data_IF_331666315899
#
_entry.id   IF_331666315899
#
_cell.length_a   1.000
_cell.length_b   1.000
_cell.length_c   1.000
_cell.angle_alpha   90.00
_cell.angle_beta   90.00
_cell.angle_gamma   90.00
#
_symmetry.space_group_name_H-M   'P 1'
#
loop_
_entity.id
_entity.type
_entity.pdbx_description
1 polymer ?
#
# COMPACT_ATOMS: atom_id res chain seq x y z
N UNK A 1 8.82 -3.81 -6.61
CA UNK A 1 8.70 -2.78 -4.90
C UNK A 1 8.90 -1.61 -5.98
N UNK A 2 8.06 -0.84 -5.47
CA UNK A 2 7.48 0.72 -5.88
C UNK A 2 7.66 1.27 -4.64
N UNK A 3 7.50 2.93 -5.30
CA UNK A 3 7.60 3.82 -4.37
C UNK A 3 5.97 5.16 -4.00
N UNK A 4 5.32 5.35 -3.13
CA UNK A 4 4.43 6.37 -3.06
C UNK A 4 4.95 7.83 -3.59
N UNK A 5 4.84 8.58 -4.69
CA UNK A 5 5.13 9.90 -5.31
C UNK A 5 4.25 10.97 -5.10
N UNK A 6 4.64 12.02 -4.79
CA UNK A 6 4.05 13.39 -5.19
C UNK A 6 4.41 14.22 -6.91
N UNK A 7 3.33 14.43 -7.49
CA UNK A 7 3.62 15.05 -8.65
C UNK A 7 3.31 16.69 -8.91
N UNK A 8 2.97 17.37 -7.52
CA UNK A 8 3.00 18.66 -7.61
C UNK A 8 2.63 18.98 -6.04
N UNK A 9 2.60 20.73 -6.03
CA UNK A 9 2.65 21.51 -4.87
C UNK A 9 0.81 21.72 -4.85
N UNK A 10 0.21 21.35 -5.37
CA UNK A 10 -1.62 21.13 -5.55
C UNK A 10 -1.63 20.02 -4.61
N UNK A 11 -0.83 18.85 -4.46
CA UNK A 11 -0.95 17.72 -4.11
C UNK A 11 -0.78 17.41 -2.64
N UNK A 12 0.39 18.50 -2.18
CA UNK A 12 0.87 18.60 -0.86
C UNK A 12 -0.37 19.85 -0.43
N UNK A 13 -0.94 20.69 -1.27
CA UNK A 13 -2.13 21.59 -0.72
C UNK A 13 -3.38 20.87 -0.13
N UNK A 14 -3.78 19.48 -0.66
CA UNK A 14 -4.69 19.05 0.09
C UNK A 14 -4.30 17.74 0.89
N UNK A 15 -2.81 17.86 0.73
CA UNK A 15 -2.15 17.38 2.00
C UNK A 15 -2.89 17.56 3.90
N UNK A 16 -3.62 17.07 3.99
CA UNK A 16 -4.32 17.62 5.33
C UNK A 16 -5.44 17.56 5.78
N UNK A 17 -6.46 17.68 4.30
CA UNK A 17 -7.85 17.96 4.26
C UNK A 17 -8.47 16.24 4.98
N UNK A 18 -7.99 15.36 4.72
CA UNK A 18 -8.26 13.52 5.91
C UNK A 18 -7.61 13.86 6.92
N UNK A 19 -8.40 13.86 8.29
CA UNK A 19 -6.91 13.68 9.45
C UNK A 19 -6.84 12.40 9.70
N UNK A 20 -5.96 12.29 10.35
CA UNK A 20 -4.85 10.77 10.38
C UNK A 20 -6.01 9.82 11.23
N UNK A 21 -7.53 10.29 12.07
CA UNK A 21 -8.35 9.46 12.47
C UNK A 21 -9.60 8.64 11.12
N UNK A 22 -9.65 9.96 10.88
CA UNK A 22 -10.59 9.85 9.67
C UNK A 22 -9.94 8.34 9.06
N UNK A 23 -8.90 9.08 7.94
CA UNK A 23 -8.19 7.85 7.52
C UNK A 23 -8.17 6.56 8.43
N UNK A 24 -7.60 6.26 9.17
CA UNK A 24 -7.35 5.08 10.02
C UNK A 24 -8.93 4.38 9.98
N UNK A 25 -9.93 4.86 10.61
CA UNK A 25 -11.14 4.46 10.92
C UNK A 25 -11.91 4.00 9.37
N UNK A 26 -11.72 5.22 8.06
CA UNK A 26 -11.95 4.40 6.97
C UNK A 26 -11.12 3.37 6.46
N UNK A 27 -10.05 3.47 6.72
CA UNK A 27 -9.02 1.98 6.28
C UNK A 27 -9.46 0.71 7.23
N UNK A 28 -9.63 0.80 8.44
CA UNK A 28 -9.87 -0.77 8.97
C UNK A 28 -11.77 -1.13 8.41
N UNK A 29 -12.41 -0.01 7.86
CA UNK A 29 -13.37 -0.56 7.42
C UNK A 29 -13.85 -0.54 6.08
N UNK A 30 -12.32 -0.67 5.32
CA UNK A 30 -12.34 -0.77 4.34
C UNK A 30 -12.34 -2.27 3.63
N UNK A 31 -13.57 -2.94 2.29
CA UNK A 31 -13.46 -3.85 2.06
C UNK A 31 -12.70 -4.19 0.57
N UNK A 32 -12.07 -5.37 1.00
CA UNK A 32 -10.73 -5.59 -0.12
C UNK A 32 -11.24 -7.05 0.15
N UNK A 33 -12.48 -7.68 0.13
CA UNK A 33 -12.14 -9.20 0.15
C UNK A 33 -12.42 -9.68 -1.51
N UNK A 34 -12.77 -8.39 -2.47
CA UNK A 34 -12.77 -9.24 -3.83
C UNK A 34 -11.62 -9.21 -4.77
N UNK A 35 -10.40 -8.30 -4.04
CA UNK A 35 -9.08 -8.44 -4.48
C UNK A 35 -8.93 -9.64 -4.05
N UNK A 36 -8.82 -10.01 -3.22
CA UNK A 36 -8.17 -11.55 -2.16
C UNK A 36 -8.66 -12.39 -3.12
N UNK A 37 -10.25 -12.72 -3.32
CA UNK A 37 -10.98 -13.87 -4.46
C UNK A 37 -10.35 -13.65 -5.54
N UNK A 38 -10.21 -12.46 -6.28
CA UNK A 38 -9.76 -12.66 -7.55
C UNK A 38 -8.36 -12.90 -7.37
N UNK A 39 -7.63 -12.54 -6.66
CA UNK A 39 -5.93 -13.00 -6.66
C UNK A 39 -6.05 -15.13 -6.42
N UNK A 40 -7.14 -15.39 -5.37
CA UNK A 40 -7.26 -16.80 -5.56
C UNK A 40 -7.85 -17.11 -6.62
N UNK A 41 -8.49 -16.56 -7.59
CA UNK A 41 -9.29 -17.41 -8.54
C UNK A 41 -8.22 -18.38 -9.72
N UNK A 42 -8.79 -19.01 -10.47
CA UNK A 42 -8.12 -20.06 -11.13
C UNK A 42 -7.55 -18.82 -12.79
N UNK A 43 -8.27 -17.44 -12.89
CA UNK A 43 -7.58 -17.14 -13.74
C UNK A 43 -6.78 -16.02 -13.69
N UNK A 44 -6.79 -16.12 -12.33
CA UNK A 44 -5.33 -14.97 -11.97
C UNK A 44 -4.19 -15.27 -12.97
N UNK A 45 -3.46 -13.74 -13.60
CA UNK A 45 -2.73 -14.28 -14.38
C UNK A 45 -1.35 -14.17 -13.91
N UNK A 46 -1.20 -14.42 -12.34
CA UNK A 46 -0.16 -14.17 -12.10
C UNK A 46 0.43 -15.91 -10.75
N UNK A 47 1.30 -15.95 -10.36
CA UNK A 47 1.33 -17.23 -9.30
C UNK A 47 0.07 -16.88 -8.00
N UNK A 48 -0.96 -18.17 -7.97
CA UNK A 48 -2.19 -18.11 -7.89
C UNK A 48 -1.82 -18.03 -5.89
N UNK A 49 -2.66 -17.05 -5.25
CA UNK A 49 -2.64 -17.24 -3.76
C UNK A 49 -3.70 -18.21 -3.23
N UNK A 50 -3.07 -18.12 -2.04
CA UNK A 50 -4.08 -19.31 -1.14
C UNK A 50 -4.86 -17.71 -0.57
N UNK A 51 -6.02 -18.04 -0.18
CA UNK A 51 -6.67 -17.61 0.34
C UNK A 51 -6.24 -17.07 2.24
N UNK A 52 -5.69 -18.02 2.70
CA UNK A 52 -4.49 -17.37 3.71
C UNK A 52 -3.91 -16.19 3.51
N UNK A 53 -2.56 -16.36 2.97
CA UNK A 53 -2.03 -15.63 2.41
C UNK A 53 -2.94 -14.18 1.58
N UNK A 54 -3.94 -14.42 0.82
CA UNK A 54 -4.59 -13.14 0.26
C UNK A 54 -5.11 -12.23 1.94
N UNK A 55 -5.62 -13.11 2.49
CA UNK A 55 -6.77 -12.29 3.69
C UNK A 55 -5.31 -11.90 4.09
N UNK A 56 -4.09 -12.54 4.39
CA UNK A 56 -3.07 -11.56 5.90
C UNK A 56 -2.67 -10.83 4.87
N UNK A 57 -2.36 -10.46 3.91
CA UNK A 57 -1.71 -9.17 2.87
C UNK A 57 -2.53 -8.40 2.68
N UNK A 58 -4.34 -8.73 2.66
CA UNK A 58 -4.84 -7.66 2.92
C UNK A 58 -5.16 -6.83 4.13
N UNK A 59 -4.70 -7.50 5.20
CA UNK A 59 -4.81 -6.72 6.11
C UNK A 59 -2.95 -5.93 6.13
N UNK A 60 -2.06 -6.60 5.59
CA UNK A 60 -0.58 -6.03 5.64
C UNK A 60 -0.71 -4.82 4.28
N UNK A 61 -1.53 -4.95 3.55
CA UNK A 61 -1.67 -3.48 2.70
C UNK A 61 -2.73 -2.55 3.10
N UNK A 62 -3.73 -2.78 4.13
CA UNK A 62 -4.36 -1.41 4.69
C UNK A 62 -3.82 -1.11 5.80
N UNK A 63 -2.64 -2.34 6.62
CA UNK A 63 -1.63 -1.45 7.21
C UNK A 63 -0.69 -0.10 6.77
N UNK A 64 0.22 -0.82 5.34
CA UNK A 64 0.82 0.23 4.48
C UNK A 64 0.38 1.15 3.82
N UNK A 65 -0.88 1.36 3.30
CA UNK A 65 -1.87 2.34 3.43
C UNK A 65 -1.76 3.37 4.40
N UNK A 66 -2.12 3.10 5.98
CA UNK A 66 -1.56 3.98 7.27
C UNK A 66 -0.54 4.60 7.51
N UNK A 67 0.47 3.90 6.83
CA UNK A 67 1.68 4.30 7.12
C UNK A 67 1.78 5.47 5.86
N UNK A 68 1.72 5.09 4.92
CA UNK A 68 1.66 6.49 4.25
C UNK A 68 1.35 7.52 4.23
N UNK A 69 0.03 7.46 4.52
CA UNK A 69 -0.85 8.39 5.13
C UNK A 69 -0.26 9.30 6.08
N UNK A 70 0.39 8.03 7.04
CA UNK A 70 1.04 8.83 8.53
C UNK A 70 2.59 9.64 8.28
N UNK A 71 3.25 8.95 7.11
CA UNK A 71 4.74 9.27 7.38
C UNK A 71 5.19 9.94 6.22
N UNK A 72 4.12 10.25 4.83
CA UNK A 72 3.94 10.67 4.01
C UNK A 72 4.70 12.34 4.20
N UNK A 73 5.53 13.08 3.37
CA UNK A 73 6.10 12.41 2.03
C UNK A 73 7.55 11.30 2.13
N UNK A 74 7.17 11.16 3.02
CA UNK A 74 8.74 9.88 3.33
C UNK A 74 8.52 8.45 2.38
N UNK A 75 9.98 8.35 1.64
CA UNK A 75 9.92 7.08 0.36
C UNK A 75 9.66 5.95 1.28
N UNK A 76 8.20 5.27 1.56
CA UNK A 76 7.78 4.27 1.81
C UNK A 76 8.03 3.05 0.74
N UNK A 77 8.47 2.36 1.22
CA UNK A 77 8.79 0.91 -0.30
C UNK A 77 8.15 -0.31 0.36
N UNK A 78 7.07 -0.67 -0.48
CA UNK A 78 6.17 -2.19 -0.26
C UNK A 78 7.04 -3.52 0.04
N UNK A 79 6.64 -4.69 0.65
CA UNK A 79 6.98 -5.43 0.61
C UNK A 79 6.50 -6.48 -0.98
N UNK A 80 7.25 -7.01 -1.85
CA UNK A 80 6.70 -7.82 -2.91
C UNK A 80 5.35 -7.85 -2.91
N UNK A 81 4.68 -8.89 -1.73
CA UNK A 81 3.56 -8.92 -1.59
C UNK A 81 2.32 -8.16 -1.73
N UNK A 82 2.80 -6.90 -0.78
CA UNK A 82 1.87 -5.72 -0.78
C UNK A 82 1.59 -5.20 -1.89
N UNK A 83 3.25 -5.09 -3.06
CA UNK A 83 2.88 -4.24 -4.10
C UNK A 83 1.91 -4.80 -5.04
N UNK A 84 2.20 -6.42 -5.17
CA UNK A 84 1.16 -7.49 -5.63
C UNK A 84 -0.31 -6.77 -5.25
N UNK A 85 -0.38 -7.27 -4.45
CA UNK A 85 -2.03 -6.27 -3.78
C UNK A 85 -2.18 -5.39 -4.29
N UNK A 86 -1.18 -4.06 -3.91
CA UNK A 86 -1.30 -2.70 -4.28
C UNK A 86 -2.06 -2.30 -5.95
N UNK A 87 -1.18 -3.35 -6.60
CA UNK A 87 -1.51 -3.16 -8.03
C UNK A 87 -2.58 -3.60 -8.52
N UNK A 88 -3.57 -5.14 -8.10
CA UNK A 88 -4.94 -5.33 -8.23
C UNK A 88 -5.55 -4.32 -7.24
N UNK A 89 -5.61 -3.55 -6.64
CA UNK A 89 -6.56 -2.27 -5.87
C UNK A 89 -6.35 -1.60 -7.40
N UNK A 90 -5.24 -1.07 -7.89
CA UNK A 90 -5.19 -0.02 -8.93
C UNK A 90 -5.97 -0.55 -10.04
N UNK A 91 -6.26 -1.64 -10.33
CA UNK A 91 -6.67 -1.80 -11.81
C UNK A 91 -8.41 -2.00 -11.14
N UNK A 92 -9.43 -1.67 -10.03
CA UNK A 92 -10.54 -1.01 -9.52
C UNK A 92 -10.48 -0.15 -9.85
N UNK A 93 -10.42 0.52 -10.81
CA UNK A 93 -10.12 1.96 -11.06
C UNK A 93 -10.85 3.14 -10.20
N UNK A 94 -12.34 2.49 -9.45
CA UNK A 94 -12.76 4.12 -9.60
C UNK A 94 -12.87 3.57 -7.76
N UNK A 95 -12.39 2.43 -7.97
CA UNK A 95 -12.38 2.04 -6.31
C UNK A 95 -11.53 2.61 -5.57
N UNK A 96 -10.08 2.35 -6.09
CA UNK A 96 -9.20 3.09 -5.45
C UNK A 96 -8.76 4.45 -5.99
N UNK A 97 -9.69 5.30 -6.58
CA UNK A 97 -9.34 6.72 -6.29
C UNK A 97 -10.34 7.22 -5.42
N UNK A 98 -11.29 6.53 -5.39
CA UNK A 98 -12.59 6.72 -4.08
C UNK A 98 -11.68 6.38 -3.03
N UNK A 99 -11.21 5.19 -2.97
CA UNK A 99 -10.41 5.12 -1.53
C UNK A 99 -9.14 6.17 -1.19
N UNK A 100 -8.48 6.87 -2.70
CA UNK A 100 -7.10 7.42 -2.46
C UNK A 100 -7.47 8.91 -1.77
N UNK A 101 -8.89 9.38 -2.82
CA UNK A 101 -9.63 10.61 -1.74
C UNK A 101 -10.10 10.36 -0.73
N UNK A 102 -10.65 9.62 0.28
CA UNK A 102 -11.21 9.40 1.85
C UNK A 102 -9.77 8.69 2.19
N UNK A 103 -8.72 8.38 2.10
CA UNK A 103 -7.46 8.44 2.98
C UNK A 103 -6.63 9.46 3.13
N UNK A 104 -6.37 9.73 1.62
CA UNK A 104 -5.13 10.93 1.49
C UNK A 104 -5.72 12.04 0.89
N UNK A 105 -6.88 12.36 0.52
CA UNK A 105 -7.59 13.46 0.28
C UNK A 105 -6.86 13.87 -0.89
N UNK A 106 -6.25 12.83 -2.03
CA UNK A 106 -5.96 13.00 -3.28
C UNK A 106 -5.69 11.57 -4.01
N UNK A 107 -5.38 11.41 -5.24
CA UNK A 107 -5.26 10.35 -5.83
C UNK A 107 -3.27 9.77 -5.13
N UNK A 108 -3.26 8.72 -5.00
CA UNK A 108 -2.05 8.37 -4.48
C UNK A 108 -1.24 7.79 -5.70
N UNK A 109 -0.50 8.02 -6.54
CA UNK A 109 0.20 7.85 -7.28
C UNK A 109 1.65 6.50 -6.91
N UNK A 110 1.36 5.71 -7.66
CA UNK A 110 2.18 4.53 -7.97
C UNK A 110 3.42 4.26 -8.34
N UNK A 111 4.59 4.62 -8.45
CA UNK A 111 6.02 4.47 -8.82
C UNK A 111 6.66 3.09 -8.92
N UNK A 112 6.81 2.43 -10.05
CA UNK A 112 7.69 1.10 -10.29
C UNK A 112 8.72 1.70 -10.07
N UNK A 113 10.31 0.87 -9.47
CA UNK A 113 11.34 1.20 -8.97
C UNK A 113 11.76 0.57 -10.65
N UNK A 114 12.66 1.54 -11.16
CA UNK A 114 13.51 1.94 -12.45
C UNK A 114 14.51 0.78 -12.20
N UNK A 115 15.44 0.14 -13.11
CA UNK A 115 16.43 -0.12 -13.08
C UNK A 115 17.71 0.71 -12.95
N UNK A 116 17.16 1.88 -13.07
CA UNK A 116 18.23 3.01 -13.05
C UNK A 116 18.39 3.66 -11.99
N UNK A 117 17.64 2.93 -10.75
CA UNK A 117 17.25 3.90 -9.50
C UNK A 117 18.46 3.40 -8.58
N UNK A 118 18.85 4.14 -7.58
CA UNK A 118 19.60 3.84 -7.06
C UNK A 118 19.27 2.48 -5.38
N UNK A 119 19.51 1.46 -5.68
CA UNK A 119 19.63 0.40 -5.28
C UNK A 119 19.99 0.16 -3.60
N UNK A 120 20.14 1.27 -3.51
CA UNK A 120 21.19 1.62 -1.68
C UNK A 120 19.76 2.27 -0.99
N UNK A 121 19.63 3.25 -2.11
CA UNK A 121 18.41 4.40 -1.39
C UNK A 121 16.90 3.32 -1.50
N UNK A 122 16.88 2.46 -2.23
CA UNK A 122 15.43 1.71 -1.97
C UNK A 122 15.47 0.46 -1.09
N UNK A 123 16.65 -0.06 -0.56
CA UNK A 123 17.29 -1.12 0.37
C UNK A 123 16.92 -0.33 1.50
N UNK A 124 17.35 1.18 1.89
CA UNK A 124 17.13 2.11 3.10
C UNK A 124 15.86 2.24 3.21
N UNK A 125 15.19 2.38 2.44
CA UNK A 125 13.91 3.12 2.67
C UNK A 125 12.83 1.71 2.86
N UNK A 126 12.95 0.73 2.42
CA UNK A 126 12.80 -0.97 2.80
C UNK A 126 12.85 -0.80 4.19
N UNK A 127 14.38 -0.73 4.56
CA UNK A 127 14.19 -1.24 6.01
C UNK A 127 13.52 0.07 6.75
N UNK A 128 13.76 0.93 6.34
CA UNK A 128 12.91 2.30 7.15
C UNK A 128 11.20 1.91 7.29
N UNK A 129 11.10 1.59 6.32
CA UNK A 129 9.22 1.02 6.16
C UNK A 129 9.35 -0.11 7.28
N UNK A 130 9.88 -1.43 7.16
CA UNK A 130 9.75 -2.37 8.37
C UNK A 130 9.88 -1.84 9.24
N UNK A 131 10.56 -0.87 9.89
CA UNK A 131 11.06 -0.18 11.44
C UNK A 131 9.91 0.68 11.85
N UNK A 132 8.96 1.44 10.87
CA UNK A 132 8.01 1.97 11.45
C UNK A 132 7.04 1.08 11.36
N UNK A 133 6.61 0.15 10.11
CA UNK A 133 5.91 -0.94 10.79
C UNK A 133 5.85 -1.71 11.97
N UNK A 134 7.03 -1.91 12.43
CA UNK A 134 6.61 -2.35 13.68
C UNK A 134 6.97 -1.68 14.71
N UNK A 135 7.15 -0.42 14.76
CA UNK A 135 7.02 0.45 15.68
C UNK A 135 5.68 1.00 16.00
N UNK A 136 4.59 0.78 14.87
CA UNK A 136 3.23 1.25 14.92
C UNK A 136 2.22 0.19 15.17
N UNK A 137 2.23 -1.07 14.77
CA UNK A 137 2.03 -2.33 14.85
C UNK A 137 2.26 -3.52 15.75
N UNK A 138 3.55 -2.95 16.51
CA UNK A 138 3.99 -3.96 17.58
C UNK A 138 4.33 -5.37 16.93
N UNK A 139 4.40 -5.56 15.54
CA UNK A 139 4.93 -6.84 14.75
C UNK A 139 5.71 -7.12 13.76
N UNK A 140 6.37 -7.54 13.21
CA UNK A 140 7.10 -7.26 12.04
C UNK A 140 6.65 -7.68 10.36
N UNK A 141 6.87 -7.13 9.78
CA UNK A 141 6.77 -6.97 8.12
C UNK A 141 7.04 -7.95 7.40
N UNK A 142 6.28 -9.40 8.20
CA UNK A 142 6.58 -10.12 7.44
C UNK A 142 5.41 -11.00 6.47
N UNK A 143 5.19 -11.43 5.21
CA UNK A 143 4.90 -12.65 4.58
C UNK A 143 5.44 -13.69 3.82
N UNK A 144 4.95 -14.79 4.65
CA UNK A 144 5.27 -16.16 4.25
C UNK A 144 4.59 -17.06 3.23
N UNK A 145 4.87 -16.61 2.08
CA UNK A 145 3.80 -17.77 1.36
C UNK A 145 4.16 -19.22 0.79
N UNK A 146 3.86 -20.11 1.62
CA UNK A 146 3.71 -21.68 0.98
C UNK A 146 3.58 -21.90 0.36
#
# INVERSE_FOLDING_TARGET
MALAVFHSEADLQRYGSVSLEEARCYIDALDLTYIAESMCAPHYPLPRWTHADAVQCCQLYKNFLFLLKKYLPMPLVPTREIDEFWHNHILYTRNYFHDCEKIFGHYLHHEPASPTDDGQALISNFLETKKLYLEEFGQPLVLTRT
#
